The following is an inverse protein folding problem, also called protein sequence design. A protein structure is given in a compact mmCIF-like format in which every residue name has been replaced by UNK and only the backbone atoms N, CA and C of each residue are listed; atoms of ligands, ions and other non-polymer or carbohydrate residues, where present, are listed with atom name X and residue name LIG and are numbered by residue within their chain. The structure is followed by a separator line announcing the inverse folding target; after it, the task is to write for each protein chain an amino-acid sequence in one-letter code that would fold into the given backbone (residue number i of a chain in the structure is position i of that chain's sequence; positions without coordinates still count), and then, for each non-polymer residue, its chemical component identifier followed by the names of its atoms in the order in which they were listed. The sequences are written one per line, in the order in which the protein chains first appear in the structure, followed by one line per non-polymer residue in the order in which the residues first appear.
data_IF_860991109988
#
_entry.id   IF_860991109988
#
_cell.length_a   1.000
_cell.length_b   1.000
_cell.length_c   1.000
_cell.angle_alpha   90.00
_cell.angle_beta   90.00
_cell.angle_gamma   90.00
#
_symmetry.space_group_name_H-M   'P 1'
#
loop_
_entity.id
_entity.type
_entity.pdbx_description
1 polymer ?
#
# COMPACT_ATOMS: atom_id res chain seq x y z
N UNK A 1 15.92 -37.21 -15.27
CA UNK A 1 15.93 -35.82 -14.94
C UNK A 1 15.51 -35.22 -15.89
N UNK A 2 14.38 -34.53 -15.40
CA UNK A 2 13.03 -33.85 -16.47
C UNK A 2 14.04 -32.17 -16.46
N UNK A 3 13.19 -32.33 -17.64
CA UNK A 3 14.08 -30.47 -17.91
C UNK A 3 13.33 -29.29 -17.40
N UNK A 4 12.21 -29.58 -16.39
CA UNK A 4 11.94 -28.54 -15.40
C UNK A 4 12.62 -28.27 -14.45
N UNK A 5 13.40 -29.57 -14.18
CA UNK A 5 14.43 -29.59 -12.43
C UNK A 5 15.61 -28.62 -13.41
N UNK A 6 15.90 -28.76 -14.82
CA UNK A 6 17.09 -27.97 -15.13
C UNK A 6 17.20 -26.54 -15.38
N UNK A 7 15.93 -26.13 -15.99
CA UNK A 7 15.17 -24.86 -16.08
C UNK A 7 15.42 -23.97 -14.66
N UNK A 8 14.42 -24.70 -13.61
CA UNK A 8 14.50 -23.85 -11.92
C UNK A 8 15.84 -23.90 -11.71
N UNK A 9 17.29 -24.88 -11.73
CA UNK A 9 18.10 -24.93 -11.10
C UNK A 9 18.78 -23.45 -11.95
N UNK A 10 18.63 -23.12 -13.19
CA UNK A 10 19.41 -22.24 -14.19
C UNK A 10 18.52 -20.79 -13.32
N UNK A 11 17.29 -20.67 -13.22
CA UNK A 11 16.78 -19.80 -13.23
C UNK A 11 17.43 -19.46 -11.29
N UNK A 12 16.78 -20.26 -10.06
CA UNK A 12 18.05 -19.41 -9.30
C UNK A 12 19.30 -19.33 -9.48
N UNK A 13 20.03 -20.12 -9.68
CA UNK A 13 21.68 -19.57 -10.24
C UNK A 13 21.74 -18.23 -10.91
N UNK A 14 20.84 -18.19 -11.70
CA UNK A 14 21.13 -16.75 -12.49
C UNK A 14 20.33 -15.76 -11.23
N UNK A 15 19.68 -15.81 -10.37
CA UNK A 15 19.18 -14.94 -9.60
C UNK A 15 20.23 -14.59 -8.09
N UNK A 16 20.66 -15.50 -8.21
CA UNK A 16 22.04 -15.34 -6.65
C UNK A 16 23.39 -14.71 -7.51
N UNK A 17 23.95 -15.05 -8.52
CA UNK A 17 25.14 -15.20 -8.87
C UNK A 17 25.22 -14.40 -10.22
N UNK A 18 23.96 -13.94 -10.97
CA UNK A 18 24.11 -13.42 -12.48
C UNK A 18 23.58 -12.31 -12.36
N UNK A 19 23.49 -11.94 -13.76
CA UNK A 19 22.31 -11.07 -13.97
C UNK A 19 21.97 -11.09 -15.40
N UNK A 20 20.41 -11.42 -15.75
CA UNK A 20 20.60 -10.94 -17.40
C UNK A 20 20.58 -10.09 -18.10
N UNK A 21 20.52 -10.30 -19.25
CA UNK A 21 20.66 -9.54 -20.15
C UNK A 21 20.05 -8.47 -20.17
N UNK A 22 18.91 -8.22 -20.21
CA UNK A 22 17.36 -7.37 -19.90
C UNK A 22 17.39 -6.87 -18.68
N UNK A 23 17.98 -7.37 -17.18
CA UNK A 23 18.20 -6.31 -16.14
C UNK A 23 19.52 -5.23 -15.93
N UNK A 24 18.88 -4.17 -16.05
CA UNK A 24 19.79 -2.47 -16.22
C UNK A 24 20.22 -2.28 -14.69
N UNK A 25 20.90 -2.78 -14.05
CA UNK A 25 21.14 -3.09 -12.63
C UNK A 25 22.24 -3.79 -12.44
N UNK A 26 23.33 -2.85 -11.97
CA UNK A 26 24.65 -3.13 -11.19
C UNK A 26 24.73 -4.56 -10.43
N UNK A 27 25.29 -5.56 -11.06
CA UNK A 27 25.39 -6.59 -10.15
C UNK A 27 24.70 -8.08 -10.06
N UNK A 28 24.30 -8.42 -8.86
CA UNK A 28 23.09 -9.77 -9.05
C UNK A 28 22.35 -9.41 -8.69
N UNK A 29 21.11 -10.09 -9.60
CA UNK A 29 19.62 -10.01 -9.06
C UNK A 29 19.29 -9.89 -7.74
N UNK A 30 20.02 -10.43 -7.11
CA UNK A 30 19.82 -10.37 -5.04
C UNK A 30 20.54 -9.53 -4.95
N UNK A 31 21.52 -8.45 -5.51
CA UNK A 31 22.50 -7.70 -4.17
C UNK A 31 21.45 -6.76 -5.14
N UNK A 32 20.71 -6.44 -5.92
CA UNK A 32 19.47 -5.10 -6.45
C UNK A 32 18.41 -5.30 -5.27
N UNK A 33 18.15 -6.62 -5.78
CA UNK A 33 16.81 -6.78 -4.46
C UNK A 33 17.13 -6.39 -2.95
N UNK A 34 18.17 -6.81 -2.60
CA UNK A 34 18.74 -6.58 -1.45
C UNK A 34 19.36 -4.91 -1.32
N UNK A 35 19.89 -4.35 -1.77
CA UNK A 35 20.21 -2.95 -2.51
C UNK A 35 18.53 -2.30 -2.00
N UNK A 36 17.76 -2.78 -2.92
CA UNK A 36 16.04 -2.32 -2.98
C UNK A 36 15.48 -1.71 -1.50
N UNK A 37 15.78 -3.41 -0.71
CA UNK A 37 15.50 -3.55 0.55
C UNK A 37 15.92 -2.63 1.61
N UNK A 38 17.71 -2.65 1.53
CA UNK A 38 17.45 -1.56 2.53
C UNK A 38 17.54 -0.23 2.56
N UNK A 39 17.14 0.09 1.49
CA UNK A 39 17.26 2.02 1.09
C UNK A 39 15.47 2.07 1.55
N UNK A 40 14.28 1.14 0.55
CA UNK A 40 13.24 1.10 1.12
C UNK A 40 12.84 0.84 2.76
N UNK A 41 13.43 0.21 3.31
CA UNK A 41 13.94 0.12 4.93
C UNK A 41 13.89 1.36 5.64
N UNK A 42 15.35 1.93 5.33
CA UNK A 42 15.60 2.94 5.91
C UNK A 42 14.19 4.41 5.33
N UNK A 43 13.67 4.27 4.07
CA UNK A 43 12.90 4.72 4.00
C UNK A 43 11.58 4.63 4.86
N UNK A 44 11.28 4.04 5.14
CA UNK A 44 10.26 3.62 5.85
C UNK A 44 10.24 3.98 7.21
N UNK A 45 11.60 3.60 7.93
CA UNK A 45 12.04 4.15 8.99
C UNK A 45 11.73 5.68 9.07
N UNK A 46 12.50 6.28 8.10
CA UNK A 46 12.56 7.77 8.43
C UNK A 46 11.15 8.61 8.41
N UNK A 47 10.35 8.15 7.33
CA UNK A 47 8.90 8.27 7.92
C UNK A 47 8.13 7.96 8.90
N UNK A 48 8.49 6.71 9.72
CA UNK A 48 7.42 6.31 10.55
C UNK A 48 8.09 7.40 11.85
N UNK A 49 8.94 7.88 12.01
CA UNK A 49 10.16 8.59 12.94
C UNK A 49 9.69 9.93 12.64
N UNK A 50 9.39 10.67 11.79
CA UNK A 50 9.06 11.59 11.53
C UNK A 50 7.28 12.12 12.13
N UNK A 51 6.71 10.66 11.78
CA UNK A 51 5.20 11.01 12.01
C UNK A 51 4.97 10.82 13.46
N UNK A 52 6.22 9.73 13.96
CA UNK A 52 5.99 9.61 15.33
C UNK A 52 6.60 11.25 16.14
N UNK A 53 7.56 11.72 15.28
CA UNK A 53 7.69 12.86 15.97
C UNK A 53 7.24 14.28 15.96
N UNK A 54 6.29 14.27 15.32
CA UNK A 54 4.74 15.47 14.99
C UNK A 54 4.30 15.06 16.00
N UNK A 55 3.98 13.81 15.79
CA UNK A 55 2.45 13.19 16.90
C UNK A 55 2.58 13.64 18.28
N UNK A 56 4.10 13.45 18.79
CA UNK A 56 4.54 13.84 20.09
C UNK A 56 4.68 14.95 20.26
N UNK A 57 4.80 16.17 18.98
CA UNK A 57 5.07 17.66 19.59
C UNK A 57 3.15 18.00 19.39
N UNK A 58 2.75 17.73 19.18
CA UNK A 58 1.27 17.71 18.87
C UNK A 58 0.48 16.95 20.15
N UNK A 59 1.25 16.35 20.84
CA UNK A 59 0.18 15.60 21.52
C UNK A 59 1.25 15.76 23.13
N UNK A 60 0.57 16.89 23.72
CA UNK A 60 1.70 17.61 25.33
C UNK A 60 1.45 16.13 26.22
N UNK A 61 0.47 15.32 26.76
CA UNK A 61 0.21 14.08 27.13
C UNK A 61 1.45 12.67 26.72
N UNK A 62 1.77 13.05 26.00
CA UNK A 62 3.07 11.42 24.96
C UNK A 62 3.89 11.95 25.55
N UNK A 63 4.67 13.15 25.47
CA UNK A 63 6.22 13.12 25.90
C UNK A 63 7.14 12.49 26.67
N UNK A 64 6.55 12.08 27.94
CA UNK A 64 7.17 11.13 28.83
C UNK A 64 7.96 9.57 27.87
N UNK A 65 7.40 9.45 27.26
CA UNK A 65 7.81 7.93 26.49
C UNK A 65 8.13 8.07 25.11
N UNK A 66 9.03 9.31 24.48
CA UNK A 66 9.24 9.60 23.27
C UNK A 66 10.30 8.15 22.96
N UNK A 67 11.30 7.64 23.70
CA UNK A 67 13.04 6.99 23.79
C UNK A 67 11.88 4.91 23.61
N UNK A 68 10.73 4.77 24.47
CA UNK A 68 10.20 3.76 24.37
C UNK A 68 9.09 3.22 22.98
N UNK A 69 8.13 4.72 22.75
CA UNK A 69 7.81 4.80 21.22
C UNK A 69 8.60 4.10 20.17
N UNK A 70 9.76 4.67 20.05
CA UNK A 70 10.62 4.02 18.99
C UNK A 70 11.05 2.27 18.76
N UNK A 71 10.66 1.77 19.76
CA UNK A 71 10.57 0.39 20.25
C UNK A 71 9.73 -0.19 20.08
N UNK A 72 8.26 0.20 19.51
CA UNK A 72 6.95 -0.29 19.29
C UNK A 72 7.02 -1.04 18.28
N UNK A 73 6.13 -2.30 18.61
CA UNK A 73 6.13 -3.35 17.42
C UNK A 73 6.07 -2.86 15.97
N UNK A 74 4.66 -1.91 16.23
CA UNK A 74 4.45 -1.40 14.95
C UNK A 74 5.31 -0.01 14.03
N UNK A 75 6.67 -0.08 14.81
CA UNK A 75 7.62 0.84 14.08
C UNK A 75 7.82 0.04 12.68
N UNK A 76 8.67 -1.25 13.25
CA UNK A 76 8.82 -2.25 12.32
C UNK A 76 7.92 -2.50 10.96
N UNK A 77 6.58 -2.76 11.60
CA UNK A 77 5.52 -3.52 10.67
C UNK A 77 5.65 -2.74 9.25
N UNK A 78 5.51 -1.37 9.92
CA UNK A 78 4.95 -0.56 8.16
C UNK A 78 6.71 -0.66 7.42
N UNK A 79 7.72 -0.38 8.41
CA UNK A 79 9.16 -0.33 7.68
C UNK A 79 9.32 -1.86 6.87
N UNK A 80 9.11 -3.19 7.43
CA UNK A 80 8.91 -4.17 7.27
C UNK A 80 8.32 -4.44 5.79
N UNK A 81 6.84 -3.93 5.86
CA UNK A 81 5.98 -3.72 4.84
C UNK A 81 6.75 -3.09 3.78
N UNK A 82 7.47 -1.99 3.80
CA UNK A 82 8.02 -1.21 2.67
C UNK A 82 8.70 -1.93 1.99
N UNK A 83 9.98 -2.74 2.60
CA UNK A 83 11.01 -3.56 2.52
C UNK A 83 10.42 -5.18 1.75
N UNK A 84 9.53 -5.67 1.82
CA UNK A 84 8.98 -7.01 1.58
C UNK A 84 8.43 -6.54 0.24
N UNK A 85 7.66 -5.84 -0.20
CA UNK A 85 7.38 -5.02 -1.20
C UNK A 85 8.19 -4.62 -2.17
N UNK A 86 9.09 -4.03 -1.76
CA UNK A 86 10.45 -3.40 -2.83
C UNK A 86 11.01 -4.87 -3.19
N UNK A 87 11.33 -5.83 -2.45
CA UNK A 87 11.70 -7.13 -2.16
C UNK A 87 11.25 -7.43 -3.27
N UNK A 88 9.98 -8.25 -3.02
CA UNK A 88 9.07 -9.02 -3.66
C UNK A 88 8.77 -8.08 -5.27
N UNK A 89 9.15 -6.90 -5.44
CA UNK A 89 8.82 -5.98 -6.69
C UNK A 89 9.84 -6.87 -7.53
N UNK A 90 11.25 -6.10 -6.73
CA UNK A 90 12.13 -6.31 -7.71
C UNK A 90 12.66 -7.97 -7.86
N UNK A 91 12.53 -8.52 -6.87
CA UNK A 91 12.87 -10.04 -7.54
C UNK A 91 11.84 -10.99 -8.58
N UNK A 92 10.20 -10.30 -8.83
CA UNK A 92 9.82 -10.79 -9.39
C UNK A 92 9.76 -9.77 -10.75
N UNK A 93 10.52 -8.28 -10.99
CA UNK A 93 10.50 -8.09 -12.25
C UNK A 93 11.70 -8.44 -12.32
N UNK A 94 12.85 -8.83 -12.06
CA UNK A 94 13.82 -9.59 -12.66
C UNK A 94 13.73 -10.73 -12.80
N UNK A 95 12.57 -12.07 -12.51
CA UNK A 95 12.49 -13.00 -12.70
C UNK A 95 11.46 -12.97 -14.27
N UNK A 96 10.44 -12.10 -14.12
CA UNK A 96 10.03 -11.97 -15.63
C UNK A 96 10.52 -11.31 -16.88
N UNK A 97 11.77 -10.45 -16.58
CA UNK A 97 12.81 -10.45 -17.57
C UNK A 97 13.11 -11.63 -18.06
N UNK A 98 13.93 -12.44 -17.15
CA UNK A 98 14.13 -13.87 -17.29
C UNK A 98 13.45 -14.74 -18.21
N UNK A 99 12.35 -14.54 -17.52
CA UNK A 99 11.04 -15.78 -18.64
C UNK A 99 10.69 -15.22 -19.95
N UNK A 100 10.90 -13.55 -19.84
CA UNK A 100 10.16 -12.95 -21.20
C UNK A 100 10.97 -12.46 -22.47
N UNK A 101 12.30 -12.32 -21.78
CA UNK A 101 13.68 -12.16 -22.43
C UNK A 101 13.62 -11.04 -23.28
N UNK A 102 12.54 -9.86 -22.50
CA UNK A 102 12.61 -8.57 -22.96
C UNK A 102 12.18 -7.35 -21.48
N UNK A 103 12.74 -6.19 -22.10
CA UNK A 103 12.21 -4.76 -21.13
C UNK A 103 10.49 -4.46 -21.69
N UNK A 104 9.87 -4.64 -21.15
CA UNK A 104 8.41 -4.38 -21.22
C UNK A 104 7.72 -3.61 -20.58
N UNK A 105 6.97 -2.46 -20.61
CA UNK A 105 6.24 -1.97 -19.23
C UNK A 105 5.20 -2.67 -18.89
N UNK A 106 4.60 -3.62 -19.60
CA UNK A 106 3.94 -4.82 -19.26
C UNK A 106 4.24 -5.96 -18.16
N UNK A 107 5.82 -6.11 -18.01
CA UNK A 107 6.32 -6.69 -17.30
C UNK A 107 6.55 -6.25 -16.29
N UNK A 108 6.89 -4.35 -16.12
CA UNK A 108 6.73 -3.84 -14.72
C UNK A 108 5.02 -3.60 -14.32
N UNK A 109 4.18 -3.38 -15.31
CA UNK A 109 3.01 -3.73 -14.54
C UNK A 109 2.65 -4.93 -13.80
N UNK A 110 3.34 -6.20 -14.16
CA UNK A 110 3.31 -7.82 -14.31
C UNK A 110 3.49 -8.00 -12.50
N UNK A 111 4.52 -7.46 -12.86
CA UNK A 111 5.69 -7.58 -11.31
C UNK A 111 4.68 -6.98 -10.51
N UNK A 112 4.56 -5.74 -10.56
CA UNK A 112 4.31 -4.50 -9.42
C UNK A 112 2.58 -5.25 -8.56
N UNK A 113 1.75 -5.67 -9.81
CA UNK A 113 0.50 -6.43 -9.14
C UNK A 113 0.92 -7.50 -8.46
N UNK A 114 1.36 -8.58 -9.09
CA UNK A 114 2.14 -10.03 -8.12
C UNK A 114 2.76 -9.06 -7.14
N UNK A 115 3.75 -8.13 -6.62
CA UNK A 115 4.85 -8.47 -5.25
C UNK A 115 3.27 -7.48 -4.55
N UNK A 116 2.19 -7.22 -5.19
CA UNK A 116 1.04 -6.43 -4.11
C UNK A 116 0.31 -7.62 -3.67
N UNK A 117 -0.28 -8.08 -4.65
CA UNK A 117 -0.89 -9.38 -4.39
C UNK A 117 -0.21 -10.35 -2.96
N UNK A 118 0.84 -10.95 -3.73
CA UNK A 118 1.70 -11.31 -2.62
C UNK A 118 2.42 -11.00 -1.31
N UNK A 119 1.92 -9.38 -1.22
CA UNK A 119 2.75 -8.95 0.10
C UNK A 119 1.02 -8.67 0.74
N UNK A 120 -0.15 -8.67 0.15
CA UNK A 120 -1.26 -9.05 0.97
C UNK A 120 -1.68 -10.30 1.48
N UNK A 121 -1.51 -11.36 0.84
CA UNK A 121 -1.80 -12.78 1.21
C UNK A 121 -0.97 -12.74 2.13
N UNK A 122 0.70 -12.31 2.43
CA UNK A 122 1.41 -12.65 3.65
C UNK A 122 1.08 -11.56 4.65
N UNK A 123 0.38 -10.68 4.68
CA UNK A 123 0.53 -9.68 5.50
C UNK A 123 -1.07 -9.61 6.20
N UNK A 124 -2.05 -10.63 6.62
CA UNK A 124 -3.17 -10.96 6.84
C UNK A 124 -3.82 -10.53 8.05
N UNK A 125 -2.86 -9.98 8.82
CA UNK A 125 -3.15 -9.62 9.95
C UNK A 125 -4.40 -8.32 9.94
N UNK A 126 -5.28 -8.66 10.51
CA UNK A 126 -6.99 -8.16 10.56
C UNK A 126 -7.08 -6.40 10.57
N UNK A 127 -6.00 -5.90 11.69
CA UNK A 127 -5.96 -4.90 12.20
C UNK A 127 -5.41 -3.40 11.36
N UNK A 128 -4.84 -4.02 10.02
CA UNK A 128 -3.91 -2.56 9.14
C UNK A 128 -4.13 -3.26 7.44
N UNK A 129 -5.17 -4.45 7.28
CA UNK A 129 -5.38 -5.03 6.09
C UNK A 129 -5.83 -3.56 5.39
N UNK A 130 -6.99 -3.10 5.59
CA UNK A 130 -7.88 -1.95 4.96
C UNK A 130 -6.78 -0.73 4.83
N UNK A 131 -5.90 0.13 5.65
CA UNK A 131 -5.01 0.96 5.31
C UNK A 131 -4.27 0.58 4.59
N UNK A 132 -3.73 -0.77 4.23
CA UNK A 132 -2.47 -1.18 3.04
C UNK A 132 -3.41 -1.52 1.74
N UNK A 133 -4.90 -1.59 1.88
CA UNK A 133 -5.67 -1.85 0.41
C UNK A 133 -5.80 -0.96 -0.04
N UNK A 134 -6.47 0.69 0.76
CA UNK A 134 -6.15 1.81 0.42
C UNK A 134 -5.48 2.46 -0.18
N UNK A 135 -4.08 2.22 0.33
CA UNK A 135 -2.93 2.69 -0.26
C UNK A 135 -2.41 2.05 -1.23
N UNK A 136 -2.31 0.91 -1.71
CA UNK A 136 -2.09 -0.27 -2.73
C UNK A 136 -3.23 0.33 -3.62
N UNK A 137 -4.93 0.77 -3.96
CA UNK A 137 -5.50 1.17 -4.53
C UNK A 137 -5.11 2.34 -5.10
N UNK A 138 -4.70 3.48 -4.41
CA UNK A 138 -4.26 4.26 -4.76
C UNK A 138 -3.58 4.38 -5.80
N UNK A 139 -2.45 3.64 -5.21
CA UNK A 139 -0.98 3.69 -6.19
C UNK A 139 -1.33 2.84 -7.77
N UNK A 140 -2.33 2.10 -7.56
CA UNK A 140 -2.96 1.53 -8.64
C UNK A 140 -3.68 2.79 -9.64
N UNK A 141 -4.49 3.75 -9.20
CA UNK A 141 -4.70 4.33 -9.64
C UNK A 141 -3.84 5.59 -10.78
N UNK A 142 -2.48 6.20 -9.25
CA UNK A 142 -2.18 6.69 -9.84
C UNK A 142 -0.83 5.96 -10.80
N UNK A 143 -0.75 4.92 -11.07
CA UNK A 143 0.24 3.80 -12.22
C UNK A 143 -0.23 4.20 -13.22
N UNK A 144 -1.94 3.39 -13.80
CA UNK A 144 -2.77 3.67 -14.77
C UNK A 144 -2.94 5.11 -14.71
N UNK A 145 -3.02 5.68 -14.41
CA UNK A 145 -3.09 7.72 -14.83
C UNK A 145 -1.43 8.10 -15.12
N UNK A 146 -0.79 7.40 -14.62
CA UNK A 146 1.05 8.06 -15.42
C UNK A 146 1.32 6.82 -16.76
N UNK A 147 0.35 5.75 -16.60
CA UNK A 147 0.80 4.64 -18.36
C UNK A 147 0.35 6.11 -18.76
N UNK A 148 -1.33 6.35 -19.04
CA UNK A 148 -2.02 6.60 -20.04
C UNK A 148 -1.65 7.81 -20.27
N UNK A 149 -1.13 9.16 -19.39
CA UNK A 149 -0.01 9.99 -19.85
C UNK A 149 1.02 9.87 -20.33
N UNK A 150 1.87 8.79 -20.09
CA UNK A 150 3.10 8.50 -20.81
C UNK A 150 2.76 7.81 -22.35
N UNK A 151 1.72 6.90 -22.89
CA UNK A 151 1.40 6.98 -23.90
C UNK A 151 0.74 7.47 -24.84
N UNK A 152 0.17 9.16 -24.24
CA UNK A 152 0.05 10.57 -24.98
C UNK A 152 -1.56 10.19 -25.18
N UNK A 153 -2.35 9.38 -24.31
CA UNK A 153 -4.07 9.28 -24.33
C UNK A 153 -4.32 10.73 -23.77
N UNK A 154 -3.46 10.75 -22.57
CA UNK A 154 -4.22 12.26 -21.58
C UNK A 154 -2.66 12.93 -21.31
N UNK A 155 -2.60 14.88 -21.52
CA UNK A 155 -2.41 15.56 -21.60
C UNK A 155 -2.01 15.83 -20.12
N UNK A 156 -0.63 16.43 -19.65
CA UNK A 156 -0.48 15.91 -17.71
C UNK A 156 -0.84 17.40 -18.28
N UNK A 157 -2.46 17.55 -17.23
CA UNK A 157 -2.49 19.12 -16.72
C UNK A 157 -2.74 18.46 -14.98
N UNK A 158 -2.37 20.18 -14.30
CA UNK A 158 -2.25 19.95 -12.96
C UNK A 158 -3.62 19.39 -12.09
N UNK A 159 -5.11 19.98 -12.69
CA UNK A 159 -6.15 19.76 -12.78
C UNK A 159 -6.70 18.32 -12.17
N UNK A 160 -5.94 17.11 -12.92
CA UNK A 160 -6.52 16.09 -12.83
C UNK A 160 -5.72 15.32 -11.03
N UNK A 161 -4.75 15.75 -10.82
CA UNK A 161 -4.50 15.43 -9.54
C UNK A 161 -6.09 15.99 -8.58
N UNK A 162 -6.28 17.29 -8.76
CA UNK A 162 -7.37 18.03 -7.96
C UNK A 162 -8.71 16.96 -8.44
N UNK A 163 -8.68 16.47 -9.81
CA UNK A 163 -9.91 15.83 -10.05
C UNK A 163 -10.20 14.52 -9.17
N UNK A 164 -9.03 13.70 -9.21
CA UNK A 164 -8.71 12.37 -8.46
C UNK A 164 -9.02 12.36 -7.39
N UNK A 165 -8.34 13.54 -6.84
CA UNK A 165 -8.45 13.50 -5.40
C UNK A 165 -9.39 13.52 -4.67
N UNK A 166 -10.69 14.83 -5.39
CA UNK A 166 -11.88 15.12 -5.41
C UNK A 166 -12.59 14.27 -5.52
N UNK A 167 -12.91 13.27 -6.58
CA UNK A 167 -13.61 11.87 -6.41
C UNK A 167 -13.38 10.93 -5.30
N UNK A 168 -12.10 10.65 -5.18
CA UNK A 168 -11.59 10.13 -3.92
C UNK A 168 -12.04 10.18 -2.45
N UNK A 169 -11.94 11.68 -2.41
CA UNK A 169 -12.65 12.20 -1.47
C UNK A 169 -14.08 12.43 -1.27
N UNK A 170 -15.14 12.55 -2.26
CA UNK A 170 -16.45 12.34 -2.17
C UNK A 170 -16.91 10.60 -2.01
N UNK A 171 -16.39 9.76 -2.50
CA UNK A 171 -16.52 8.85 -2.42
C UNK A 171 -16.49 8.27 -0.67
N UNK A 172 -15.07 8.69 -0.20
CA UNK A 172 -15.07 8.18 1.27
C UNK A 172 -15.43 9.00 1.84
N UNK A 173 -16.20 10.32 1.59
CA UNK A 173 -17.13 10.54 2.66
C UNK A 173 -18.48 10.07 1.85
N UNK A 174 -19.21 9.82 1.16
CA UNK A 174 -20.06 9.11 0.93
C UNK A 174 -20.01 7.70 1.63
N UNK A 175 -19.11 7.02 1.42
CA UNK A 175 -19.34 5.48 2.28
C UNK A 175 -19.05 5.86 3.47
N UNK A 176 -18.36 6.85 3.96
CA UNK A 176 -18.98 7.32 5.68
C UNK A 176 -20.32 7.79 5.85
N UNK A 177 -21.25 8.11 5.57
CA UNK A 177 -22.20 8.89 5.75
C UNK A 177 -23.18 8.15 5.52
N UNK A 178 -23.00 6.62 4.41
CA UNK A 178 -24.28 5.83 4.03
C UNK A 178 -23.95 4.23 4.50
N UNK A 179 -22.69 4.12 4.39
CA UNK A 179 -21.89 2.90 4.85
C UNK A 179 -20.45 2.99 6.13
N UNK A 180 -21.16 2.98 6.74
CA UNK A 180 -20.17 3.25 7.64
C UNK A 180 -19.43 1.88 8.67
N UNK A 181 -20.00 0.79 8.20
CA UNK A 181 -19.26 -0.62 8.10
C UNK A 181 -18.24 -0.88 7.52
N UNK A 182 -17.77 -0.26 6.02
CA UNK A 182 -17.12 -0.33 5.54
C UNK A 182 -15.70 0.43 5.76
N UNK A 183 -16.08 1.90 6.10
CA UNK A 183 -14.85 2.99 7.08
C UNK A 183 -14.13 1.80 8.19
N UNK A 184 -13.07 1.79 8.38
CA UNK A 184 -12.43 1.56 9.63
C UNK A 184 -12.58 2.46 10.77
N UNK A 185 -12.79 1.36 12.10
CA UNK A 185 -13.02 2.76 13.27
C UNK A 185 -12.25 3.72 13.20
N UNK A 186 -10.69 3.36 12.88
CA UNK A 186 -9.74 4.48 13.36
C UNK A 186 -10.55 5.75 11.99
N UNK A 187 -9.96 5.08 10.69
CA UNK A 187 -10.54 6.59 9.67
C UNK A 187 -12.04 7.70 10.04
N UNK A 188 -13.00 6.66 11.42
CA UNK A 188 -14.22 7.41 11.28
C UNK A 188 -13.77 8.09 12.52
N UNK A 189 -13.34 7.50 13.58
CA UNK A 189 -12.80 8.41 14.32
C UNK A 189 -11.57 9.99 14.44
N UNK A 190 -10.87 9.82 13.01
CA UNK A 190 -9.78 10.77 12.61
C UNK A 190 -10.45 11.58 11.46
N UNK A 191 -11.56 10.96 10.53
CA UNK A 191 -12.37 12.02 10.18
C UNK A 191 -13.35 13.23 10.97
N UNK A 192 -13.68 11.93 12.25
CA UNK A 192 -15.04 12.81 13.29
C UNK A 192 -14.08 14.10 13.77
N UNK A 193 -12.72 13.73 13.94
CA UNK A 193 -11.49 14.64 14.24
C UNK A 193 -11.63 15.90 13.58
N UNK A 194 -11.61 15.50 12.12
CA UNK A 194 -11.10 17.00 11.48
C UNK A 194 -12.14 17.11 10.91
N UNK A 195 -13.59 17.12 10.97
CA UNK A 195 -14.87 17.89 10.62
C UNK A 195 -15.46 18.19 11.74
N UNK A 196 -14.70 18.10 12.99
CA UNK A 196 -15.20 18.98 14.32
C UNK A 196 -16.69 18.55 14.57
N UNK A 197 -17.09 17.32 14.35
CA UNK A 197 -18.39 17.33 14.46
C UNK A 197 -18.80 17.38 15.73
N UNK A 198 -19.84 17.71 16.19
CA UNK A 198 -20.64 17.74 17.95
C UNK A 198 -20.98 16.99 18.01
N UNK A 199 -21.29 16.49 19.55
CA UNK A 199 -22.04 15.18 19.71
C UNK A 199 -23.27 14.70 19.45
N UNK A 200 -24.28 16.32 18.95
CA UNK A 200 -25.03 15.92 17.99
C UNK A 200 -25.00 15.19 17.29
N UNK A 201 -24.31 15.64 16.15
CA UNK A 201 -24.39 15.11 14.63
C UNK A 201 -23.39 13.82 14.60
N UNK A 202 -22.74 13.27 15.82
CA UNK A 202 -22.05 12.32 15.93
C UNK A 202 -23.55 10.73 16.33
N UNK A 203 -24.21 11.39 17.10
CA UNK A 203 -25.47 10.59 17.92
C UNK A 203 -26.31 10.59 16.43
N UNK A 204 -27.00 11.43 15.86
CA UNK A 204 -27.39 11.13 14.75
C UNK A 204 -26.96 10.12 13.38
N UNK A 205 -25.71 10.20 13.73
CA UNK A 205 -25.11 9.46 12.31
C UNK A 205 -25.46 8.25 12.56
N UNK A 206 -24.79 7.68 14.34
CA UNK A 206 -25.28 6.44 14.53
C UNK A 206 -26.54 5.68 14.59
N UNK A 207 -27.57 6.77 15.04
CA UNK A 207 -28.79 6.51 15.16
C UNK A 207 -29.36 6.06 13.55
N UNK A 208 -29.00 6.68 12.51
CA UNK A 208 -28.99 6.32 11.47
C UNK A 208 -28.56 5.65 10.55
N UNK A 209 -27.48 5.40 11.06
CA UNK A 209 -26.54 3.61 10.85
C UNK A 209 -27.56 2.62 11.62
N UNK A 210 -27.36 2.55 13.16
CA UNK A 210 -28.93 1.58 13.59
C UNK A 210 -29.65 1.24 13.00
N UNK A 211 -30.39 2.48 12.64
CA UNK A 211 -32.30 2.73 11.86
C UNK A 211 -31.76 2.10 10.10
N UNK A 212 -30.56 1.88 9.98
CA UNK A 212 -30.31 1.27 8.22
C UNK A 212 -30.03 -0.36 8.11
N UNK A 213 -29.25 -0.45 9.74
CA UNK A 213 -29.34 -1.84 10.06
C UNK A 213 -30.27 -2.50 10.43
N UNK A 214 -31.38 -2.08 10.88
CA UNK A 214 -32.07 -2.51 11.87
C UNK A 214 -33.35 -2.87 10.59
N UNK A 215 -33.08 -2.43 9.53
CA UNK A 215 -34.47 -2.43 7.68
C UNK A 215 -33.53 -3.52 7.06
N UNK A 216 -32.14 -4.29 6.87
CA UNK A 216 -31.56 -4.72 6.42
C UNK A 216 -31.86 -5.93 7.05
N UNK A 217 -31.81 -6.38 8.54
CA UNK A 217 -32.04 -7.71 9.53
C UNK A 217 -33.25 -8.06 9.06
N UNK A 218 -34.43 -6.99 8.53
CA UNK A 218 -35.72 -6.99 8.72
C UNK A 218 -36.05 -7.92 7.31
N UNK A 219 -35.02 -7.83 6.19
CA UNK A 219 -35.26 -7.96 5.00
C UNK A 219 -34.56 -9.94 4.82
N UNK A 220 -33.64 -9.85 5.65
CA UNK A 220 -33.39 -11.42 5.60
C UNK A 220 -32.31 -11.68 5.01
N UNK A 221 -31.46 -10.34 5.19
CA UNK A 221 -29.98 -10.77 4.07
C UNK A 221 -29.04 -10.21 4.99
N UNK A 222 -28.32 -11.59 5.54
CA UNK A 222 -27.06 -11.23 6.59
C UNK A 222 -25.53 -11.44 5.45
#
# INVERSE_FOLDING_TARGET
MDLNNKKKISILQCFFKGKTVHCNHSGSCFKNAIQGLLKSFGLGFIIKSAVHFLTCMISKKKQQNLIQGFFQKDFYYLSLFFCSQTCLLKAIQCLLRFITQKESGFNSFLSGFLASYAAMYFYQNKTNLYNWRMLAYMRVIEGIYYQLVNRGYIQKKSFHFSLMYSVGSFLLSYSMFHESRIALPDVIKLYGTFQNLTPDEKIFHYVMLEKAQKKFEAQGLE
#
